data_IF_354734643658
#
_entry.id   IF_354734643658
#
_cell.length_a   1.000
_cell.length_b   1.000
_cell.length_c   1.000
_cell.angle_alpha   90.00
_cell.angle_beta   90.00
_cell.angle_gamma   90.00
#
_symmetry.space_group_name_H-M   'P 1'
#
loop_
_entity.id
_entity.type
_entity.pdbx_description
1 polymer ?
#
# COMPACT_ATOMS: atom_id res chain seq x y z
N UNK A 1 -48.73 42.12 43.69
CA UNK A 1 -49.08 40.72 42.71
C UNK A 1 -47.79 41.05 42.06
N UNK A 2 -46.77 40.24 42.50
CA UNK A 2 -45.78 40.53 41.21
C UNK A 2 -45.85 38.94 40.19
N UNK A 3 -46.29 39.48 38.94
CA UNK A 3 -46.05 38.44 38.05
C UNK A 3 -44.51 38.01 37.39
N UNK A 4 -44.07 37.20 37.65
CA UNK A 4 -42.82 36.38 37.45
C UNK A 4 -42.97 35.58 35.94
N UNK A 5 -42.79 36.56 34.70
CA UNK A 5 -42.28 35.86 33.42
C UNK A 5 -40.92 35.06 33.79
N UNK A 6 -41.29 33.68 33.42
CA UNK A 6 -40.18 33.02 33.12
C UNK A 6 -40.01 32.81 31.46
N UNK A 7 -39.01 33.31 31.00
CA UNK A 7 -38.59 33.32 29.40
C UNK A 7 -38.03 32.10 29.50
N UNK A 8 -38.42 31.07 28.71
CA UNK A 8 -37.73 29.79 28.18
C UNK A 8 -36.79 29.94 27.46
N UNK A 9 -35.38 30.12 27.53
CA UNK A 9 -34.50 29.97 26.33
C UNK A 9 -34.25 28.84 25.91
N UNK A 10 -34.88 28.30 24.82
CA UNK A 10 -34.50 26.94 24.23
C UNK A 10 -33.26 27.05 23.20
N UNK A 11 -31.81 26.57 23.92
CA UNK A 11 -30.71 26.76 23.15
C UNK A 11 -30.48 25.48 21.96
N UNK A 12 -30.76 25.81 20.77
CA UNK A 12 -30.71 25.02 20.12
C UNK A 12 -29.13 24.33 19.33
N UNK A 13 -28.43 23.67 20.26
CA UNK A 13 -27.76 22.80 20.11
C UNK A 13 -27.72 22.33 18.48
N UNK A 14 -26.68 22.83 17.51
CA UNK A 14 -26.68 22.68 15.97
C UNK A 14 -25.49 21.52 16.30
N UNK A 15 -25.38 20.41 16.08
CA UNK A 15 -24.62 19.07 15.92
C UNK A 15 -24.38 19.37 14.84
N UNK A 16 -23.51 20.39 14.19
CA UNK A 16 -22.59 20.36 12.99
C UNK A 16 -22.26 18.67 12.72
N UNK A 17 -22.86 17.87 11.98
CA UNK A 17 -22.13 16.63 11.29
C UNK A 17 -21.00 16.71 11.01
N UNK A 18 -19.86 16.92 10.82
CA UNK A 18 -18.43 17.02 10.13
C UNK A 18 -18.24 16.01 9.91
N UNK A 19 -18.79 16.31 7.96
CA UNK A 19 -18.40 14.98 7.23
C UNK A 19 -16.97 15.06 7.15
N UNK A 20 -16.58 13.76 7.38
CA UNK A 20 -15.00 13.71 7.80
C UNK A 20 -14.52 14.00 5.72
N UNK A 21 -13.09 14.93 6.64
CA UNK A 21 -12.48 15.12 4.61
C UNK A 21 -11.90 13.77 4.38
N UNK A 22 -11.68 14.09 3.09
CA UNK A 22 -10.64 13.18 1.66
C UNK A 22 -9.44 12.54 2.85
N UNK A 23 -8.69 12.96 3.59
CA UNK A 23 -7.45 12.95 4.47
C UNK A 23 -7.79 11.84 5.07
N UNK A 24 -8.92 11.81 6.16
CA UNK A 24 -9.82 11.11 7.39
C UNK A 24 -10.32 10.02 6.11
N UNK A 25 -11.14 10.16 5.18
CA UNK A 25 -11.48 9.27 4.82
C UNK A 25 -10.74 8.03 4.00
N UNK A 26 -9.02 8.90 3.47
CA UNK A 26 -8.07 8.26 3.23
C UNK A 26 -7.77 7.20 4.24
N UNK A 27 -7.42 8.16 5.43
CA UNK A 27 -7.26 7.30 7.03
C UNK A 27 -7.51 5.57 6.79
N UNK A 28 -8.71 5.87 7.08
CA UNK A 28 -9.95 5.07 7.67
C UNK A 28 -9.88 3.75 6.41
N UNK A 29 -9.70 4.04 5.03
CA UNK A 29 -9.98 3.43 4.25
C UNK A 29 -8.93 2.65 3.26
N UNK A 30 -7.74 3.69 3.43
CA UNK A 30 -6.76 3.54 2.03
C UNK A 30 -5.30 3.02 2.89
N UNK A 31 -4.96 3.81 3.88
CA UNK A 31 -3.73 3.84 4.48
C UNK A 31 -2.91 2.34 5.02
N UNK A 32 -4.07 1.35 5.19
CA UNK A 32 -3.44 0.09 5.76
C UNK A 32 -2.88 -1.01 4.43
N UNK A 33 -3.01 -1.00 3.59
CA UNK A 33 -2.72 -0.76 2.11
C UNK A 33 -1.91 0.14 1.63
N UNK A 34 -2.31 1.11 0.92
CA UNK A 34 -1.39 1.95 0.22
C UNK A 34 -0.37 3.16 1.55
N UNK A 35 -0.24 2.40 2.58
CA UNK A 35 0.72 3.16 3.37
C UNK A 35 -0.33 4.82 3.97
N UNK A 36 0.31 4.58 5.22
CA UNK A 36 -0.46 6.41 5.96
C UNK A 36 0.08 7.89 5.13
N UNK A 37 1.60 7.36 4.55
CA UNK A 37 1.91 8.69 3.92
C UNK A 37 1.81 8.66 2.31
N UNK A 38 0.89 7.74 2.33
CA UNK A 38 0.81 7.77 0.65
C UNK A 38 1.87 7.07 -0.30
N UNK A 39 2.66 6.54 0.03
CA UNK A 39 3.90 6.41 -0.27
C UNK A 39 4.18 4.60 -0.84
N UNK A 40 2.81 4.04 -0.03
CA UNK A 40 2.81 2.27 -0.27
C UNK A 40 3.24 1.88 0.29
N UNK A 41 2.67 0.43 0.56
CA UNK A 41 2.88 -0.83 1.20
C UNK A 41 2.55 -2.29 0.28
N UNK A 42 1.65 -2.84 1.04
CA UNK A 42 0.83 -4.11 -0.20
C UNK A 42 0.48 -3.20 -1.14
N UNK A 43 -0.19 -2.03 -1.25
CA UNK A 43 -0.93 -1.26 -2.19
C UNK A 43 0.26 -0.69 -2.90
N UNK A 44 0.14 -0.10 -4.11
CA UNK A 44 0.94 0.84 -4.72
C UNK A 44 1.14 2.24 -3.87
N UNK A 45 2.05 2.94 -4.20
CA UNK A 45 2.30 4.50 -3.81
C UNK A 45 0.92 5.20 -4.82
N UNK A 46 -0.11 6.17 -3.93
CA UNK A 46 -0.78 7.44 -4.24
C UNK A 46 -0.64 8.18 -4.52
N UNK A 47 0.43 8.67 -5.22
CA UNK A 47 1.09 10.03 -5.34
C UNK A 47 1.07 10.43 -6.89
N UNK A 48 0.81 11.54 -7.34
CA UNK A 48 1.13 12.03 -8.54
C UNK A 48 1.47 11.51 -9.72
N UNK A 49 2.94 11.12 -9.28
CA UNK A 49 3.90 10.60 -9.94
C UNK A 49 3.59 9.05 -10.47
N UNK A 50 3.04 8.31 -9.57
CA UNK A 50 2.16 6.68 -9.89
C UNK A 50 1.29 7.00 -10.16
N UNK A 51 0.37 7.81 -10.55
CA UNK A 51 -1.24 7.94 -10.59
C UNK A 51 -1.50 8.32 -11.81
N UNK A 52 -0.09 9.45 -12.68
CA UNK A 52 -0.03 9.91 -13.55
C UNK A 52 0.20 8.39 -14.93
N UNK A 53 0.43 7.67 -14.21
CA UNK A 53 1.05 6.12 -14.97
C UNK A 53 -0.14 5.24 -15.33
N UNK A 54 -1.30 5.76 -14.92
CA UNK A 54 -2.71 4.89 -14.91
C UNK A 54 -2.82 5.55 -16.33
N UNK A 55 -3.33 4.53 -17.20
CA UNK A 55 -4.00 4.04 -18.37
C UNK A 55 -5.14 3.42 -18.12
N UNK A 56 -6.01 4.21 -18.42
CA UNK A 56 -7.58 3.38 -17.78
C UNK A 56 -8.53 4.30 -17.49
N UNK A 57 -9.30 3.40 -16.21
CA UNK A 57 -10.39 4.06 -15.84
C UNK A 57 -10.08 5.32 -14.89
N UNK A 58 -10.72 6.26 -14.85
CA UNK A 58 -10.54 7.43 -14.18
C UNK A 58 -10.37 6.69 -12.47
N UNK A 59 -9.75 7.70 -11.58
CA UNK A 59 -9.23 7.31 -10.50
C UNK A 59 -10.52 6.82 -9.40
N UNK A 60 -11.44 7.99 -9.62
CA UNK A 60 -12.52 7.88 -8.76
C UNK A 60 -13.48 6.25 -9.39
N UNK A 61 -13.42 5.83 -10.63
CA UNK A 61 -13.58 4.76 -11.14
C UNK A 61 -13.22 3.67 -10.48
N UNK A 62 -12.02 3.30 -10.51
CA UNK A 62 -11.10 2.55 -9.15
C UNK A 62 -11.72 2.90 -7.89
N UNK A 63 -11.76 3.44 -7.19
CA UNK A 63 -11.91 3.84 -5.98
C UNK A 63 -13.03 3.06 -5.47
N UNK A 64 -14.26 3.76 -6.47
CA UNK A 64 -15.74 3.20 -6.73
C UNK A 64 -15.78 1.44 -7.42
N UNK A 65 -15.38 1.38 -8.14
CA UNK A 65 -15.89 -0.25 -7.77
C UNK A 65 -14.73 -1.47 -7.70
N UNK A 66 -13.48 -0.84 -7.28
CA UNK A 66 -11.90 -1.74 -6.95
C UNK A 66 -11.55 -1.65 -8.11
N UNK A 67 -10.32 -2.83 -7.72
CA UNK A 67 -10.08 -3.67 -9.24
C UNK A 67 -10.19 -5.00 -9.09
N UNK A 68 -10.83 -5.52 -9.70
CA UNK A 68 -10.83 -7.36 -10.29
C UNK A 68 -9.97 -7.92 -10.44
N UNK A 69 -9.45 -9.07 -9.97
CA UNK A 69 -8.50 -10.13 -9.61
C UNK A 69 -7.22 -9.52 -8.67
N UNK A 70 -7.95 -8.44 -8.06
CA UNK A 70 -6.46 -7.99 -7.06
C UNK A 70 -7.31 -7.67 -5.48
N UNK A 71 -6.53 -7.09 -4.66
CA UNK A 71 -6.97 -7.49 -2.88
C UNK A 71 -7.62 -5.78 -2.98
N UNK A 72 -7.54 -4.86 -3.72
CA UNK A 72 -8.45 -3.98 -3.89
C UNK A 72 -10.00 -3.94 -4.02
N UNK A 73 -10.47 -3.67 -2.79
CA UNK A 73 -11.93 -3.93 -2.91
C UNK A 73 -12.72 -2.24 -3.49
N UNK A 74 -13.68 -2.57 -3.77
CA UNK A 74 -14.58 -2.01 -3.89
C UNK A 74 -15.53 -0.73 -2.75
N UNK A 75 -15.37 0.90 -2.83
CA UNK A 75 -15.83 1.43 -1.76
C UNK A 75 -17.00 2.50 -1.65
N UNK A 76 -17.84 1.80 -2.67
CA UNK A 76 -19.50 2.35 -3.47
C UNK A 76 -20.27 2.04 -2.29
N UNK A 77 -20.19 1.07 -1.96
CA UNK A 77 -21.28 0.95 -0.13
C UNK A 77 -20.56 1.07 1.09
N UNK A 78 -19.13 1.92 1.13
CA UNK A 78 -18.51 2.82 2.22
C UNK A 78 -19.02 4.40 2.00
N UNK A 79 -18.01 4.66 0.69
CA UNK A 79 -17.91 6.10 0.44
C UNK A 79 -18.88 6.72 -0.77
N UNK A 80 -19.63 7.74 0.03
CA UNK A 80 -20.97 8.45 -1.21
C UNK A 80 -19.99 8.64 -2.55
N UNK A 81 -20.53 9.18 -3.63
CA UNK A 81 -20.18 9.36 -5.11
C UNK A 81 -19.12 10.70 -4.45
N UNK A 82 -19.38 11.80 -3.37
CA UNK A 82 -19.04 13.04 -3.13
C UNK A 82 -17.53 12.98 -2.57
N UNK A 83 -17.17 11.85 -1.66
CA UNK A 83 -16.58 11.19 -0.99
C UNK A 83 -15.34 10.70 -2.22
N UNK A 84 -15.84 10.19 -2.87
CA UNK A 84 -15.11 9.47 -3.95
C UNK A 84 -14.09 10.21 -4.97
N UNK A 85 -15.51 11.32 -5.29
CA UNK A 85 -14.56 12.47 -5.71
C UNK A 85 -13.76 13.24 -5.64
N UNK A 86 -13.73 13.79 -3.66
CA UNK A 86 -13.07 14.38 -2.98
C UNK A 86 -11.54 13.50 -2.84
N UNK A 87 -11.78 12.53 -2.66
CA UNK A 87 -10.81 11.46 -2.15
C UNK A 87 -9.80 11.50 -3.43
N UNK A 88 -10.17 11.35 -4.50
CA UNK A 88 -10.00 11.06 -5.97
C UNK A 88 -9.03 12.65 -6.48
N UNK A 89 -9.33 13.86 -6.27
CA UNK A 89 -8.88 14.86 -6.23
C UNK A 89 -7.64 15.02 -4.39
N UNK A 90 -7.81 14.28 -3.51
CA UNK A 90 -6.63 14.49 -2.35
C UNK A 90 -5.65 13.56 -3.08
N UNK A 91 -6.02 12.44 -3.62
CA UNK A 91 -4.60 11.58 -4.33
C UNK A 91 -4.06 12.26 -5.29
N UNK A 92 -4.38 13.26 -5.98
CA UNK A 92 -4.23 13.80 -7.22
C UNK A 92 -2.89 15.42 -7.00
N UNK A 93 -3.14 15.51 -4.89
CA UNK A 93 -2.39 16.47 -4.35
C UNK A 93 -0.85 16.05 -4.23
N UNK A 94 -0.21 16.92 -4.23
CA UNK A 94 1.09 16.56 -4.26
C UNK A 94 1.95 16.41 -2.70
N UNK A 95 3.04 15.72 -2.59
CA UNK A 95 3.17 15.38 -1.29
C UNK A 95 4.06 16.25 -0.75
N UNK A 96 3.90 17.24 0.16
CA UNK A 96 4.96 18.05 0.82
C UNK A 96 6.59 17.42 1.38
N UNK A 97 6.01 16.70 1.50
CA UNK A 97 7.56 15.66 1.86
C UNK A 97 7.51 14.46 1.01
N UNK A 98 8.26 14.10 -0.16
CA UNK A 98 8.49 12.89 -0.77
C UNK A 98 9.70 12.51 -0.33
N UNK A 99 10.03 11.10 0.01
CA UNK A 99 11.03 10.76 0.23
C UNK A 99 12.51 11.00 -0.77
N UNK A 100 13.55 11.13 -0.67
CA UNK A 100 14.36 11.40 -1.63
C UNK A 100 16.01 10.40 -1.11
N UNK A 101 15.71 9.05 -1.86
CA UNK A 101 16.85 7.80 -1.49
C UNK A 101 18.50 8.65 -2.48
N UNK A 102 19.35 8.81 -1.57
CA UNK A 102 20.66 9.46 -2.25
C UNK A 102 20.87 7.61 -1.77
N UNK A 103 22.41 8.01 -2.79
CA UNK A 103 23.10 6.56 -2.80
C UNK A 103 23.74 6.25 -1.47
N UNK A 104 23.83 6.78 -0.48
CA UNK A 104 24.22 6.67 0.79
C UNK A 104 23.18 6.48 1.66
N UNK A 105 22.20 6.88 1.25
CA UNK A 105 21.10 6.23 1.75
C UNK A 105 20.57 4.84 1.74
N UNK A 106 20.64 4.73 0.35
CA UNK A 106 20.55 2.94 0.04
C UNK A 106 22.20 2.22 0.38
N UNK A 107 23.04 2.59 0.57
CA UNK A 107 24.07 1.64 1.30
C UNK A 107 24.02 1.93 2.65
N UNK A 108 23.07 3.12 3.36
CA UNK A 108 23.02 2.70 4.71
C UNK A 108 21.66 1.31 5.72
N UNK A 109 20.88 1.28 4.08
CA UNK A 109 20.17 0.39 4.72
C UNK A 109 20.15 -1.06 4.22
N UNK A 110 21.65 -1.38 3.70
CA UNK A 110 21.71 -2.55 3.36
C UNK A 110 22.58 -3.23 4.79
N UNK A 111 21.63 -4.50 4.73
CA UNK A 111 21.82 -5.14 6.17
C UNK A 111 22.35 -6.60 5.67
N UNK A 112 24.19 -6.51 5.99
CA UNK A 112 24.94 -7.47 5.40
C UNK A 112 25.17 -8.48 6.83
N UNK A 113 25.13 -9.57 6.78
CA UNK A 113 25.75 -10.43 7.41
C UNK A 113 26.94 -11.03 7.75
N UNK A 114 27.68 -9.97 8.64
CA UNK A 114 29.02 -10.27 8.40
C UNK A 114 29.21 -11.84 8.74
N UNK A 115 28.36 -12.77 9.15
CA UNK A 115 29.01 -14.01 10.22
C UNK A 115 29.02 -15.03 8.96
N UNK A 116 28.40 -14.82 7.67
CA UNK A 116 27.97 -15.46 6.67
C UNK A 116 29.88 -15.48 5.67
N UNK A 117 29.83 -16.83 5.87
CA UNK A 117 31.15 -17.31 4.81
C UNK A 117 31.03 -18.39 3.90
N UNK A 118 30.88 -17.70 2.77
CA UNK A 118 30.77 -18.82 1.71
C UNK A 118 31.59 -19.46 1.67
N UNK A 119 30.68 -21.17 1.47
CA UNK A 119 31.74 -22.26 1.20
C UNK A 119 32.41 -22.13 0.12
N UNK A 120 33.46 -23.07 -0.17
CA UNK A 120 34.46 -23.09 -1.56
C UNK A 120 33.63 -23.47 -2.84
N UNK A 121 32.97 -24.11 -2.35
CA UNK A 121 31.86 -25.10 -3.33
C UNK A 121 30.78 -25.34 -2.89
N UNK A 122 29.76 -24.83 -4.23
CA UNK A 122 28.27 -25.41 -4.35
C UNK A 122 28.17 -26.66 -2.90
N UNK A 123 27.32 -26.34 -2.69
CA UNK A 123 25.91 -27.42 -1.69
C UNK A 123 25.53 -28.36 -2.04
N UNK A 124 24.99 -27.83 -3.90
CA UNK A 124 24.14 -28.62 -4.87
C UNK A 124 24.91 -29.15 -5.68
N UNK A 125 24.17 -29.91 -6.00
CA UNK A 125 24.66 -31.13 -7.82
C UNK A 125 24.32 -30.01 -9.06
N UNK A 126 23.39 -29.65 -9.15
CA UNK A 126 22.65 -29.03 -10.15
C UNK A 126 23.39 -28.27 -11.05
N UNK A 127 23.08 -27.91 -12.75
CA UNK A 127 23.81 -26.86 -13.46
C UNK A 127 23.62 -25.72 -13.09
N UNK A 128 24.81 -25.15 -12.47
CA UNK A 128 24.55 -23.74 -12.11
C UNK A 128 23.71 -22.73 -13.01
N UNK A 129 23.63 -22.85 -14.35
CA UNK A 129 23.81 -22.07 -15.64
C UNK A 129 21.59 -22.66 -15.53
N UNK A 130 21.23 -23.56 -15.06
CA UNK A 130 20.03 -23.78 -15.12
C UNK A 130 18.88 -23.55 -13.90
N UNK A 131 19.55 -22.93 -12.72
CA UNK A 131 18.82 -23.15 -11.72
C UNK A 131 17.71 -21.95 -11.98
N UNK A 132 16.53 -22.25 -11.79
CA UNK A 132 15.02 -21.74 -11.44
C UNK A 132 14.92 -21.04 -10.41
N UNK A 133 14.51 -19.31 -10.44
CA UNK A 133 13.74 -18.99 -8.49
C UNK A 133 12.49 -18.60 -9.12
N UNK A 134 11.63 -19.62 -8.00
CA UNK A 134 10.18 -19.16 -8.30
C UNK A 134 9.90 -18.15 -7.29
N UNK A 135 9.44 -16.90 -7.52
CA UNK A 135 9.13 -16.02 -6.45
C UNK A 135 7.67 -16.35 -6.11
N UNK A 136 7.34 -16.27 -5.23
CA UNK A 136 6.55 -16.60 -3.87
C UNK A 136 5.38 -15.77 -3.75
N UNK A 137 4.74 -14.74 -4.06
CA UNK A 137 4.60 -13.28 -4.01
C UNK A 137 3.48 -13.39 -2.81
N UNK A 138 2.68 -14.39 -3.01
CA UNK A 138 1.40 -14.61 -2.08
C UNK A 138 1.92 -15.42 -0.60
N UNK A 139 3.21 -16.21 -0.38
CA UNK A 139 3.81 -16.48 0.67
C UNK A 139 5.02 -15.66 1.33
N UNK A 140 5.65 -15.20 0.23
CA UNK A 140 6.28 -14.40 0.70
C UNK A 140 7.99 -15.47 0.99
N UNK A 141 7.79 -15.99 0.00
CA UNK A 141 9.13 -16.93 -0.09
C UNK A 141 9.85 -16.72 -1.50
N UNK A 142 10.75 -17.67 -1.64
CA UNK A 142 11.46 -17.68 -3.19
C UNK A 142 12.29 -19.29 -2.56
N UNK A 143 11.68 -20.03 -3.37
CA UNK A 143 11.65 -21.32 -4.10
C UNK A 143 12.90 -21.75 -5.17
N UNK A 144 14.08 -22.13 -4.66
CA UNK A 144 15.16 -22.48 -5.83
C UNK A 144 14.90 -23.73 -6.35
N UNK A 145 15.03 -24.33 -7.84
CA UNK A 145 14.75 -25.44 -8.40
C UNK A 145 15.92 -25.38 -8.56
N UNK A 146 16.12 -26.77 -9.38
CA UNK A 146 17.28 -27.38 -10.27
C UNK A 146 16.04 -27.31 -11.42
N UNK A 147 16.13 -26.59 -12.28
CA UNK A 147 15.61 -26.35 -13.66
C UNK A 147 15.33 -28.04 -14.58
N UNK A 148 16.50 -28.65 -14.51
CA UNK A 148 16.11 -30.15 -15.30
C UNK A 148 15.31 -31.08 -14.58
N UNK A 149 15.28 -31.40 -13.16
CA UNK A 149 14.62 -32.09 -12.61
C UNK A 149 12.77 -31.54 -11.99
N UNK A 150 13.18 -30.23 -12.04
CA UNK A 150 12.12 -29.21 -11.15
C UNK A 150 12.09 -29.65 -9.48
N UNK A 151 13.23 -29.87 -8.79
CA UNK A 151 13.44 -30.26 -7.43
C UNK A 151 13.48 -29.47 -7.03
N UNK A 152 12.79 -29.23 -5.44
CA UNK A 152 13.54 -27.97 -4.91
C UNK A 152 14.85 -28.17 -4.02
N UNK A 153 15.65 -27.51 -4.11
CA UNK A 153 17.02 -26.95 -3.50
C UNK A 153 17.10 -26.66 -2.55
N UNK A 154 15.80 -25.30 -2.16
CA UNK A 154 16.22 -24.75 -1.46
C UNK A 154 15.19 -23.41 -1.25
N UNK A 155 14.49 -23.40 -0.42
CA UNK A 155 13.08 -22.04 -0.03
C UNK A 155 13.68 -21.48 1.08
N UNK A 156 13.22 -20.22 0.73
CA UNK A 156 13.62 -18.93 2.11
C UNK A 156 12.39 -17.95 2.12
N UNK A 157 12.62 -17.08 2.79
CA UNK A 157 11.10 -16.37 3.66
C UNK A 157 12.31 -14.96 3.08
N UNK A 158 11.42 -14.25 2.50
CA UNK A 158 11.48 -13.03 2.11
C UNK A 158 11.20 -11.77 2.77
N UNK A 159 11.64 -10.43 2.44
CA UNK A 159 10.48 -9.30 2.82
C UNK A 159 9.28 -9.29 1.88
N UNK A 160 8.11 -8.64 2.74
CA UNK A 160 6.72 -8.87 2.35
C UNK A 160 6.86 -8.30 0.90
N UNK A 161 5.94 -8.88 -0.16
CA UNK A 161 5.71 -8.64 -1.53
C UNK A 161 6.82 -8.64 -2.62
N UNK A 162 8.09 -9.72 -2.51
CA UNK A 162 8.55 -9.48 -3.37
C UNK A 162 8.10 -10.13 -4.91
N UNK A 163 8.69 -9.49 -5.78
CA UNK A 163 8.05 -9.46 -7.38
C UNK A 163 9.17 -10.01 -7.98
N UNK A 164 9.60 -10.98 -8.73
CA UNK A 164 10.45 -11.12 -9.86
C UNK A 164 10.71 -9.63 -10.70
N UNK A 165 12.09 -9.55 -10.51
CA UNK A 165 12.63 -8.23 -11.17
C UNK A 165 13.00 -8.68 -12.67
#
# INVERSE_FOLDING_TARGET
MIRLTASLSALLLMTSLSVAGPAQDYADNCQDCHGAGRLGGVGPALIPETLGRMCGPDLDAVIRDGRKATQMPAFADILGADQIEALAAFLKEPLSDVPNWTEKDIAASQVINEDYQPVEKPVWQSDPMNITLVVETGDHHVSVLDGDTFETLDRFATPFAVHGG
#
